data_IF_050737849286
#
_entry.id   IF_050737849286
#
_cell.length_a   1.000
_cell.length_b   1.000
_cell.length_c   1.000
_cell.angle_alpha   90.00
_cell.angle_beta   90.00
_cell.angle_gamma   90.00
#
_symmetry.space_group_name_H-M   'P 1'
#
loop_
_entity.id
_entity.type
_entity.pdbx_description
1 polymer ?
#
# COMPACT_ATOMS: atom_id res chain seq x y z
N UNK A 1 16.18 -53.41 -20.78
CA UNK A 1 17.06 -52.69 -19.45
C UNK A 1 17.26 -51.02 -19.90
N UNK A 2 17.80 -50.52 -20.94
CA UNK A 2 18.40 -49.38 -21.61
C UNK A 2 16.90 -48.25 -22.31
N UNK A 3 15.82 -49.06 -22.98
CA UNK A 3 15.07 -48.14 -23.17
C UNK A 3 13.96 -47.82 -21.95
N UNK A 4 13.68 -48.20 -20.76
CA UNK A 4 13.32 -47.82 -19.64
C UNK A 4 13.91 -46.81 -19.18
N UNK A 5 15.20 -46.72 -19.26
CA UNK A 5 16.38 -45.49 -18.73
C UNK A 5 16.18 -44.49 -19.26
N UNK A 6 15.90 -44.33 -20.50
CA UNK A 6 16.03 -43.44 -21.63
C UNK A 6 14.44 -42.72 -21.64
N UNK A 7 13.79 -43.47 -21.21
CA UNK A 7 12.00 -43.14 -21.09
C UNK A 7 11.74 -42.22 -19.72
N UNK A 8 12.39 -43.16 -18.78
CA UNK A 8 12.70 -42.30 -17.37
C UNK A 8 13.14 -41.00 -17.33
N UNK A 9 14.57 -40.75 -18.12
CA UNK A 9 14.95 -39.74 -17.83
C UNK A 9 14.21 -38.65 -18.60
N UNK A 10 13.56 -38.77 -19.63
CA UNK A 10 12.53 -37.94 -20.61
C UNK A 10 11.10 -37.75 -19.46
N UNK A 11 10.80 -38.06 -18.91
CA UNK A 11 10.17 -38.05 -18.20
C UNK A 11 10.51 -37.32 -16.78
N UNK A 12 12.04 -37.16 -16.27
CA UNK A 12 12.05 -36.62 -15.23
C UNK A 12 12.77 -35.22 -15.69
N UNK A 13 13.14 -35.00 -17.18
CA UNK A 13 13.15 -34.09 -18.07
C UNK A 13 12.11 -33.09 -18.22
N UNK A 14 10.80 -33.63 -18.72
CA UNK A 14 9.53 -32.90 -18.90
C UNK A 14 9.23 -32.38 -17.22
N UNK A 15 8.81 -33.24 -16.11
CA UNK A 15 8.78 -32.85 -14.77
C UNK A 15 9.73 -31.52 -14.40
N UNK A 16 10.72 -31.75 -14.58
CA UNK A 16 12.13 -30.48 -14.50
C UNK A 16 11.71 -29.27 -15.37
N UNK A 17 11.32 -29.48 -16.48
CA UNK A 17 10.97 -28.20 -17.21
C UNK A 17 9.73 -27.77 -16.42
N UNK A 18 8.52 -28.49 -16.71
CA UNK A 18 7.18 -28.21 -16.13
C UNK A 18 7.73 -27.32 -14.54
N UNK A 19 8.71 -27.98 -13.58
CA UNK A 19 8.65 -27.22 -12.53
C UNK A 19 9.61 -25.76 -12.66
N UNK A 20 9.98 -25.99 -13.00
CA UNK A 20 10.85 -24.36 -13.48
C UNK A 20 9.83 -23.65 -14.19
N UNK A 21 9.15 -24.44 -15.21
CA UNK A 21 7.84 -22.80 -15.71
C UNK A 21 6.84 -23.08 -14.56
N UNK A 22 6.60 -23.66 -13.58
CA UNK A 22 5.44 -23.34 -12.88
C UNK A 22 6.58 -22.08 -11.48
N UNK A 23 7.73 -22.34 -11.44
CA UNK A 23 8.71 -21.20 -10.79
C UNK A 23 8.32 -19.66 -11.19
N UNK A 24 8.46 -19.87 -12.49
CA UNK A 24 7.87 -18.07 -13.77
C UNK A 24 6.63 -18.01 -13.24
N UNK A 25 5.77 -18.79 -13.25
CA UNK A 25 4.04 -18.27 -12.73
C UNK A 25 3.60 -17.85 -11.60
N UNK A 26 5.18 -17.99 -10.50
CA UNK A 26 4.50 -16.98 -9.10
C UNK A 26 4.24 -15.73 -9.53
N UNK A 27 3.28 -15.46 -8.81
CA UNK A 27 2.58 -13.78 -9.08
C UNK A 27 3.95 -13.03 -8.29
N UNK A 28 4.18 -12.15 -8.72
CA UNK A 28 5.07 -10.70 -8.11
C UNK A 28 4.31 -10.23 -7.06
N UNK A 29 4.97 -10.29 -5.67
CA UNK A 29 4.70 -9.66 -4.59
C UNK A 29 4.22 -7.92 -4.89
N UNK A 30 2.58 -7.68 -5.06
CA UNK A 30 2.57 -6.62 -4.54
C UNK A 30 1.46 -6.36 -3.64
N UNK A 31 2.46 -5.50 -3.09
CA UNK A 31 2.21 -4.49 -1.50
C UNK A 31 0.89 -3.49 -1.90
N UNK A 32 -0.08 -3.69 -1.24
CA UNK A 32 -1.15 -2.59 -1.54
C UNK A 32 -0.90 -1.31 -0.81
N UNK A 33 -0.04 -0.80 -0.84
CA UNK A 33 0.80 0.30 -0.21
C UNK A 33 -0.73 1.72 -0.10
N UNK A 34 -0.86 1.99 0.81
CA UNK A 34 -2.38 3.19 0.81
C UNK A 34 -1.62 4.16 0.50
N UNK A 35 -2.55 5.36 -0.52
CA UNK A 35 -2.10 6.49 -0.62
C UNK A 35 -2.30 7.58 0.07
N UNK A 36 -1.28 8.63 0.18
CA UNK A 36 -1.84 10.05 1.07
C UNK A 36 -1.76 11.09 0.33
N UNK A 37 -2.98 11.86 0.60
CA UNK A 37 -3.22 13.38 0.22
C UNK A 37 -2.85 14.72 1.20
N UNK A 38 -2.16 15.09 1.06
CA UNK A 38 -1.77 16.29 2.17
C UNK A 38 -1.47 17.64 1.95
N UNK A 39 -2.01 18.87 2.66
CA UNK A 39 -1.70 20.14 2.23
C UNK A 39 -0.21 19.92 2.36
N UNK A 40 0.69 20.57 2.34
CA UNK A 40 1.97 20.81 2.52
C UNK A 40 2.25 22.02 2.33
N UNK A 41 1.19 23.14 1.68
CA UNK A 41 1.89 24.47 1.63
C UNK A 41 0.33 25.10 1.13
N UNK A 42 0.03 26.35 1.14
CA UNK A 42 -1.27 27.09 0.55
C UNK A 42 -1.28 26.97 -0.57
N UNK A 43 -1.84 26.16 -1.41
CA UNK A 43 -2.23 26.00 -2.14
C UNK A 43 -1.47 25.16 -3.43
N UNK A 44 -0.89 24.02 -2.19
CA UNK A 44 -0.11 23.20 -2.93
C UNK A 44 -0.71 21.51 -1.96
N UNK A 45 -0.98 20.44 -2.85
CA UNK A 45 -1.61 19.36 -2.29
C UNK A 45 -0.28 18.13 -2.77
N UNK A 46 0.15 17.64 -1.75
CA UNK A 46 1.24 16.46 -2.05
C UNK A 46 0.31 15.33 -1.74
N UNK A 47 1.28 14.09 -2.85
CA UNK A 47 0.80 12.68 -3.11
C UNK A 47 1.58 12.31 -2.57
N UNK A 48 1.70 10.68 -2.52
CA UNK A 48 2.46 10.07 -1.38
C UNK A 48 2.13 8.55 -1.47
N UNK A 49 2.56 7.46 -1.62
CA UNK A 49 2.29 6.06 -1.20
C UNK A 49 3.41 6.05 0.00
N UNK A 50 2.48 4.51 0.64
CA UNK A 50 3.14 4.27 2.34
C UNK A 50 4.09 3.92 1.50
N UNK A 51 5.05 4.14 2.01
CA UNK A 51 6.50 3.84 1.61
C UNK A 51 7.33 4.76 0.82
N UNK A 52 7.13 5.90 0.10
CA UNK A 52 7.53 6.92 -0.64
C UNK A 52 6.87 6.69 -1.93
N UNK A 53 7.41 7.61 -3.13
CA UNK A 53 6.76 7.91 -4.59
C UNK A 53 5.42 8.12 -4.69
N UNK A 54 5.34 8.59 -5.48
CA UNK A 54 3.97 8.82 -6.50
C UNK A 54 3.33 8.15 -7.62
N UNK A 55 2.41 8.36 -8.59
CA UNK A 55 1.80 8.11 -9.64
C UNK A 55 2.20 9.38 -10.61
N UNK A 56 2.92 9.41 -11.60
CA UNK A 56 2.80 10.57 -12.59
C UNK A 56 0.86 10.66 -12.87
N UNK A 57 0.66 9.48 -13.26
CA UNK A 57 -0.68 9.50 -13.85
C UNK A 57 -1.62 9.46 -12.53
N UNK A 58 -1.27 10.21 -11.12
CA UNK A 58 -2.53 10.48 -10.21
C UNK A 58 -3.53 12.12 -10.92
N UNK A 59 -4.28 11.93 -10.40
CA UNK A 59 -5.08 13.14 -10.72
C UNK A 59 -5.62 13.57 -9.35
N UNK A 60 -5.41 14.99 -9.01
CA UNK A 60 -6.19 15.52 -7.55
C UNK A 60 -7.16 16.08 -8.53
N UNK A 61 -8.35 16.03 -7.63
CA UNK A 61 -9.51 17.26 -7.76
C UNK A 61 -9.95 17.33 -6.34
N UNK A 62 -10.14 18.91 -7.13
CA UNK A 62 -10.36 19.92 -5.18
C UNK A 62 -12.43 20.30 -5.58
N UNK A 63 -12.48 20.49 -4.02
CA UNK A 63 -13.61 20.60 -3.96
C UNK A 63 -13.73 22.01 -3.12
N UNK A 64 -15.17 22.48 -3.23
CA UNK A 64 -15.65 23.35 -1.80
C UNK A 64 -16.52 22.56 -1.02
N UNK A 65 -16.83 23.58 0.24
CA UNK A 65 -17.90 22.70 1.29
C UNK A 65 -19.23 22.26 0.97
N UNK A 66 -19.39 22.57 -0.13
CA UNK A 66 -20.71 22.26 -0.85
C UNK A 66 -21.04 20.70 -1.77
N UNK A 67 -19.21 20.47 -2.00
CA UNK A 67 -18.79 19.55 -2.83
C UNK A 67 -18.84 19.48 -4.38
N UNK A 68 -19.07 20.43 -4.89
CA UNK A 68 -18.81 21.58 -6.17
C UNK A 68 -17.48 21.19 -7.00
N UNK A 69 -16.94 20.87 -7.96
CA UNK A 69 -15.52 21.09 -8.27
C UNK A 69 -14.90 21.94 -8.75
N UNK A 70 -14.08 22.40 -8.14
CA UNK A 70 -13.58 24.02 -8.29
C UNK A 70 -12.18 23.60 -9.22
N UNK A 71 -11.64 22.77 -9.65
CA UNK A 71 -10.59 22.43 -10.30
C UNK A 71 -10.03 20.44 -10.44
N UNK A 72 -9.55 19.98 -11.26
CA UNK A 72 -8.74 19.02 -11.33
C UNK A 72 -7.47 18.84 -12.54
N UNK A 73 -6.56 18.38 -12.20
CA UNK A 73 -5.59 18.15 -12.98
C UNK A 73 -4.63 17.06 -12.80
N UNK A 74 -3.37 16.94 -12.63
CA UNK A 74 -2.49 16.16 -12.79
C UNK A 74 -1.13 16.34 -11.66
N UNK A 75 -0.83 15.18 -10.78
CA UNK A 75 0.50 16.21 -10.26
C UNK A 75 1.80 15.83 -11.03
N UNK A 76 2.58 16.92 -10.65
CA UNK A 76 4.03 17.08 -11.26
C UNK A 76 5.31 16.06 -10.96
N UNK A 77 6.14 16.31 -11.32
CA UNK A 77 7.39 15.29 -11.50
C UNK A 77 7.76 15.15 -9.57
N UNK A 78 6.90 15.67 -8.83
CA UNK A 78 7.32 15.85 -6.99
C UNK A 78 6.06 15.16 -6.47
N UNK A 79 4.89 14.93 -7.38
CA UNK A 79 3.65 14.35 -7.28
C UNK A 79 3.33 15.08 -6.44
N UNK A 80 3.41 16.88 -6.50
CA UNK A 80 2.35 17.67 -6.07
C UNK A 80 1.71 18.28 -7.10
N UNK A 81 0.37 18.87 -6.46
CA UNK A 81 -0.63 19.43 -7.32
C UNK A 81 -0.83 21.08 -7.09
N UNK A 82 -0.71 21.88 -7.48
CA UNK A 82 -0.78 23.42 -7.56
C UNK A 82 -2.03 24.13 -7.89
N UNK A 83 -2.66 24.59 -7.55
CA UNK A 83 -3.65 25.84 -7.43
C UNK A 83 -3.80 27.07 -6.34
N UNK A 84 -4.66 27.41 -7.07
CA UNK A 84 -4.38 28.93 -6.50
C UNK A 84 -5.17 29.02 -5.00
N UNK A 85 -4.00 29.52 -4.01
CA UNK A 85 -3.91 29.82 -2.07
C UNK A 85 -5.63 30.10 -2.36
N UNK A 86 -6.06 31.35 -2.93
CA UNK A 86 -7.48 31.99 -2.80
C UNK A 86 -8.55 31.16 -2.82
N UNK A 87 -8.82 30.02 -3.50
CA UNK A 87 -9.58 29.02 -3.42
C UNK A 87 -9.75 28.30 -2.28
N UNK A 88 -11.05 28.67 -1.56
CA UNK A 88 -11.04 28.15 -0.37
C UNK A 88 -11.84 26.29 -0.50
N UNK A 89 -10.91 25.73 -0.98
CA UNK A 89 -10.62 23.91 -0.80
C UNK A 89 -11.04 23.29 0.65
N UNK A 90 -12.16 22.53 0.33
CA UNK A 90 -12.56 22.19 1.76
C UNK A 90 -12.39 21.06 1.96
N UNK A 91 -12.34 19.96 0.77
CA UNK A 91 -11.70 18.21 -0.21
C UNK A 91 -10.83 18.08 -1.18
N UNK A 92 -9.99 17.95 -1.19
CA UNK A 92 -9.80 17.04 -2.32
C UNK A 92 -9.49 15.34 -2.37
N UNK A 93 -9.41 14.74 -3.57
CA UNK A 93 -9.28 13.19 -3.48
C UNK A 93 -8.48 13.25 -4.84
N UNK A 94 -7.30 12.29 -4.22
CA UNK A 94 -5.86 11.83 -5.65
C UNK A 94 -6.70 10.65 -5.84
N UNK A 95 -6.41 10.02 -6.97
CA UNK A 95 -6.83 8.71 -8.00
C UNK A 95 -5.89 8.44 -8.59
N UNK A 96 -5.53 7.37 -9.23
CA UNK A 96 -4.08 7.19 -10.03
C UNK A 96 -4.83 6.18 -11.21
N UNK A 97 -5.93 5.75 -10.93
CA UNK A 97 -7.07 5.28 -12.28
C UNK A 97 -6.33 3.30 -12.22
N UNK A 98 -5.59 3.45 -10.67
CA UNK A 98 -5.32 1.36 -10.30
C UNK A 98 -5.92 1.07 -9.27
N UNK A 99 -6.91 1.98 -8.72
CA UNK A 99 -7.49 1.46 -7.20
C UNK A 99 -6.95 2.36 -5.98
N UNK A 100 -5.79 2.46 -6.16
CA UNK A 100 -5.53 3.83 -5.09
C UNK A 100 -5.83 5.16 -5.23
N UNK A 101 -6.48 5.22 -4.03
CA UNK A 101 -7.32 7.01 -3.79
C UNK A 101 -6.81 7.48 -1.95
N UNK A 102 -6.87 8.79 -2.09
CA UNK A 102 -6.52 9.51 -1.33
C UNK A 102 -7.36 10.24 -0.70
N UNK A 103 -8.07 11.03 0.24
CA UNK A 103 -8.75 12.11 0.32
C UNK A 103 -7.94 12.59 1.55
N UNK A 104 -7.98 14.26 1.15
CA UNK A 104 -7.55 15.16 1.90
C UNK A 104 -9.05 16.06 2.82
N UNK A 105 -9.11 16.15 3.82
CA UNK A 105 -10.58 17.15 4.43
C UNK A 105 -9.39 18.11 4.95
N UNK A 106 -10.23 19.59 5.07
CA UNK A 106 -9.58 20.63 5.64
C UNK A 106 -10.44 20.03 7.37
N UNK A 107 -9.17 20.32 8.07
CA UNK A 107 -9.58 20.65 9.43
C UNK A 107 -9.74 18.95 10.29
N UNK A 108 -9.57 18.35 9.84
CA UNK A 108 -8.77 16.57 9.57
C UNK A 108 -7.59 16.07 9.89
N UNK A 109 -6.97 16.42 11.40
CA UNK A 109 -5.68 15.96 11.16
C UNK A 109 -5.10 14.50 10.81
N UNK A 110 -4.55 14.12 10.02
CA UNK A 110 -3.77 13.03 9.69
C UNK A 110 -3.19 12.16 10.98
N UNK A 111 -3.47 11.60 11.67
CA UNK A 111 -2.65 11.02 12.59
C UNK A 111 -1.48 9.85 12.22
N UNK A 112 -0.14 10.53 12.34
CA UNK A 112 0.44 8.91 11.71
C UNK A 112 0.92 7.80 13.03
N UNK A 113 0.91 6.21 13.10
CA UNK A 113 0.15 5.78 14.16
C UNK A 113 2.02 5.34 13.89
N UNK A 114 2.52 5.64 15.26
CA UNK A 114 4.36 4.90 15.13
C UNK A 114 3.77 3.31 14.93
N UNK A 115 4.64 2.61 14.24
CA UNK A 115 4.26 1.57 13.69
C UNK A 115 5.09 0.41 14.56
N UNK A 116 6.82 1.09 14.81
CA UNK A 116 7.50 0.72 15.71
C UNK A 116 6.72 0.31 17.12
N UNK A 117 6.53 1.06 17.88
CA UNK A 117 6.22 0.73 19.43
C UNK A 117 4.71 0.26 19.19
N UNK A 118 4.05 0.07 18.60
CA UNK A 118 2.32 -0.92 17.94
C UNK A 118 3.24 -2.29 18.18
N UNK A 119 3.94 -2.68 17.26
CA UNK A 119 4.24 -3.61 16.87
C UNK A 119 5.15 -4.01 18.24
N UNK A 120 6.06 -3.89 19.25
CA UNK A 120 6.24 -4.13 19.96
C UNK A 120 5.09 -4.04 21.08
N UNK A 121 4.67 -3.44 21.28
CA UNK A 121 3.51 -3.77 22.16
C UNK A 121 2.49 -4.62 22.10
N UNK A 122 2.05 -4.80 20.28
CA UNK A 122 1.05 -6.64 20.21
C UNK A 122 1.77 -7.92 20.12
N UNK A 123 3.59 -7.62 20.64
CA UNK A 123 4.36 -8.92 20.86
C UNK A 123 4.31 -9.58 22.03
N UNK A 124 4.51 -7.84 23.11
CA UNK A 124 4.47 -7.99 24.53
C UNK A 124 3.14 -8.36 25.01
N UNK A 125 2.23 -8.14 24.43
CA UNK A 125 0.63 -8.63 24.92
C UNK A 125 0.53 -9.96 24.90
N UNK A 126 0.84 -10.46 23.49
CA UNK A 126 0.77 -12.47 23.12
C UNK A 126 1.68 -12.73 23.96
N UNK A 127 2.99 -12.36 24.12
CA UNK A 127 4.11 -13.29 25.64
C UNK A 127 3.14 -13.01 26.64
N UNK A 128 2.91 -11.91 27.02
CA UNK A 128 1.90 -11.83 28.78
C UNK A 128 0.52 -13.11 28.72
N UNK A 129 -0.18 -12.95 27.85
CA UNK A 129 -1.31 -14.06 27.46
C UNK A 129 -0.19 -15.42 27.99
N UNK A 130 0.43 -15.96 26.76
CA UNK A 130 1.27 -17.25 26.91
C UNK A 130 2.09 -17.11 28.19
N UNK A 131 2.73 -16.46 28.74
CA UNK A 131 2.68 -16.85 30.55
C UNK A 131 1.73 -16.85 31.63
N UNK A 132 0.85 -16.46 31.27
CA UNK A 132 -0.29 -16.86 32.52
C UNK A 132 -1.09 -17.95 31.62
N UNK A 133 -1.12 -18.48 30.14
CA UNK A 133 -1.79 -19.42 30.26
C UNK A 133 -0.42 -21.11 30.41
N UNK A 134 0.60 -20.74 30.50
CA UNK A 134 1.97 -21.53 31.07
C UNK A 134 1.91 -21.63 32.43
N UNK A 135 1.65 -20.86 33.01
CA UNK A 135 1.71 -20.63 34.73
C UNK A 135 0.23 -21.44 34.70
N UNK A 136 -0.74 -21.28 34.14
CA UNK A 136 -2.08 -22.01 34.60
C UNK A 136 -2.40 -23.46 34.27
N UNK A 137 -1.22 -24.15 33.46
CA UNK A 137 -1.36 -25.33 33.15
C UNK A 137 -0.23 -25.75 33.86
N UNK A 138 0.70 -25.10 34.51
CA UNK A 138 1.62 -25.84 35.10
C UNK A 138 1.14 -25.57 36.93
N UNK A 139 0.20 -25.03 36.99
CA UNK A 139 -0.43 -25.25 38.07
C UNK A 139 -1.46 -26.32 38.65
N UNK A 140 -1.92 -26.66 37.95
CA UNK A 140 -3.33 -27.81 37.74
C UNK A 140 -2.34 -29.25 37.25
#
# INVERSE_FOLDING_TARGET
MKLKIEEQSKWSLICILFLTWVLFLTPDTVYAHGMDLKLVEPGVLKVEYDGGGFSPRTEVTIFDAKGNELGKGSVDEEGKYSFDPSLKVHRAIADDGMGHRAEYKEGVEHRDIPKVPVIIGIFAAIGMIFLVFNKRTKNK
#
